data_IF_878602945145
#
_entry.id   IF_878602945145
#
_cell.length_a   1.000
_cell.length_b   1.000
_cell.length_c   1.000
_cell.angle_alpha   90.00
_cell.angle_beta   90.00
_cell.angle_gamma   90.00
#
_symmetry.space_group_name_H-M   'P 1'
#
loop_
_entity.id
_entity.type
_entity.pdbx_description
1 polymer ?
#
# COMPACT_ATOMS: atom_id res chain seq x y z
N UNK A 1 5.32 12.03 4.96
CA UNK A 1 6.00 11.22 5.70
C UNK A 1 5.57 11.25 6.87
N UNK A 2 5.14 12.58 7.88
CA UNK A 2 4.42 12.15 9.34
C UNK A 2 3.09 11.61 9.58
N UNK A 3 2.45 11.74 8.24
CA UNK A 3 1.08 10.71 8.20
C UNK A 3 1.52 9.09 8.18
N UNK A 4 2.38 8.67 7.48
CA UNK A 4 3.25 7.67 7.17
C UNK A 4 4.01 7.01 8.85
N UNK A 5 4.64 7.78 9.11
CA UNK A 5 5.07 7.49 10.59
C UNK A 5 4.37 6.87 11.50
N UNK A 6 2.79 8.36 11.95
CA UNK A 6 1.96 8.28 12.26
C UNK A 6 0.90 6.77 12.34
N UNK A 7 0.80 6.42 10.86
CA UNK A 7 -0.30 5.19 10.77
C UNK A 7 1.15 3.87 11.23
N UNK A 8 2.52 4.40 11.12
CA UNK A 8 3.34 2.91 11.54
C UNK A 8 3.02 2.35 12.22
N UNK A 9 3.13 3.54 13.19
CA UNK A 9 3.29 3.29 14.52
C UNK A 9 1.73 2.61 15.25
N UNK A 10 0.39 2.91 14.60
CA UNK A 10 -1.06 2.42 14.69
C UNK A 10 -0.79 0.87 14.51
N UNK A 11 0.33 0.73 13.32
CA UNK A 11 -0.03 -0.40 12.89
C UNK A 11 0.73 -1.65 13.75
N UNK A 12 1.89 -1.45 14.30
CA UNK A 12 2.69 -1.78 15.42
C UNK A 12 2.23 -2.21 16.11
N UNK A 13 1.13 -1.18 17.02
CA UNK A 13 0.41 -1.24 18.66
C UNK A 13 -0.98 -2.23 18.13
N UNK A 14 -1.46 -2.27 16.92
CA UNK A 14 -2.83 -2.93 16.77
C UNK A 14 -2.17 -4.73 16.39
N UNK A 15 -0.66 -4.88 15.50
CA UNK A 15 -0.38 -6.16 15.37
C UNK A 15 -0.16 -6.31 17.16
N UNK A 16 0.65 -5.51 17.65
CA UNK A 16 0.99 -5.82 18.96
C UNK A 16 -0.09 -6.30 19.83
N UNK A 17 -1.53 -5.88 19.89
CA UNK A 17 -2.41 -6.09 20.74
C UNK A 17 -3.17 -6.66 20.02
N UNK A 18 -3.23 -7.71 18.88
CA UNK A 18 -3.34 -9.01 18.50
C UNK A 18 -2.86 -10.04 18.23
N UNK A 19 -2.13 -9.87 18.83
CA UNK A 19 -0.78 -10.83 19.24
C UNK A 19 -0.95 -10.72 20.94
N UNK A 20 -1.68 -10.01 21.67
CA UNK A 20 -1.77 -10.68 23.04
C UNK A 20 -3.42 -10.98 23.43
N UNK A 21 -4.20 -10.47 22.13
CA UNK A 21 -5.65 -11.03 22.17
C UNK A 21 -5.99 -12.00 21.25
N UNK A 22 -5.15 -12.62 21.06
CA UNK A 22 -5.12 -13.57 19.80
C UNK A 22 -6.63 -14.44 19.93
N UNK A 23 -6.98 -14.59 21.07
CA UNK A 23 -8.04 -16.18 21.03
C UNK A 23 -9.66 -14.85 21.03
N UNK A 24 -9.62 -13.86 21.55
CA UNK A 24 -11.05 -13.14 21.66
C UNK A 24 -11.71 -12.41 20.30
N UNK A 25 -11.05 -12.21 19.22
CA UNK A 25 -11.25 -11.14 18.43
C UNK A 25 -11.62 -12.41 17.73
N UNK A 26 -12.91 -11.84 16.52
CA UNK A 26 -13.95 -12.68 14.77
C UNK A 26 -12.83 -12.04 14.05
N UNK A 27 -12.39 -13.62 12.90
CA UNK A 27 -11.62 -12.86 12.06
C UNK A 27 -12.29 -12.17 11.20
N UNK A 28 -13.66 -11.91 10.98
CA UNK A 28 -14.43 -10.75 10.41
C UNK A 28 -13.71 -8.94 11.06
N UNK A 29 -13.97 -8.88 12.41
CA UNK A 29 -13.70 -7.85 13.04
C UNK A 29 -12.03 -7.65 12.61
N UNK A 30 -11.11 -8.55 12.52
CA UNK A 30 -9.31 -8.26 12.26
C UNK A 30 -9.96 -8.42 11.12
N UNK A 31 -10.32 -8.49 10.05
CA UNK A 31 -10.81 -8.11 8.41
C UNK A 31 -10.89 -7.01 8.13
N UNK A 32 -11.84 -6.21 8.91
CA UNK A 32 -12.35 -5.17 8.92
C UNK A 32 -11.59 -4.12 9.32
N UNK A 33 -11.05 -4.17 10.65
CA UNK A 33 -9.91 -3.33 11.50
C UNK A 33 -8.49 -3.32 10.79
N UNK A 34 -8.32 -4.15 9.82
CA UNK A 34 -6.78 -4.26 9.05
C UNK A 34 -7.13 -3.62 7.50
N UNK A 35 -8.33 -3.57 6.83
CA UNK A 35 -9.16 -2.31 5.87
C UNK A 35 -8.79 -1.26 6.47
N UNK A 36 -9.95 -0.82 7.54
CA UNK A 36 -9.20 0.61 7.97
C UNK A 36 -8.23 1.04 7.95
N UNK A 37 -7.29 0.23 8.53
CA UNK A 37 -5.58 0.77 8.16
C UNK A 37 -5.16 0.80 7.31
N UNK A 38 -5.28 0.04 5.73
CA UNK A 38 -4.82 0.27 4.12
C UNK A 38 -5.51 1.33 4.07
N UNK A 39 -7.33 1.58 4.35
CA UNK A 39 -8.02 2.89 4.08
C UNK A 39 -6.97 4.46 4.44
N UNK A 40 -6.50 3.93 5.60
CA UNK A 40 -5.88 5.17 6.52
C UNK A 40 -4.76 5.55 5.98
N UNK A 41 -4.14 4.55 5.29
CA UNK A 41 -2.39 4.96 4.46
C UNK A 41 -3.11 5.66 3.30
N UNK A 42 -4.23 5.52 2.56
CA UNK A 42 -4.46 5.93 1.09
C UNK A 42 -4.98 7.37 1.77
N UNK A 43 -5.64 7.87 2.74
CA UNK A 43 -6.44 8.39 3.31
C UNK A 43 -5.35 9.53 4.46
N UNK A 44 -4.70 10.42 4.05
CA UNK A 44 -4.37 11.06 5.58
C UNK A 44 -4.71 11.98 6.19
N UNK A 45 -5.65 10.88 7.03
CA UNK A 45 -6.67 11.61 8.07
C UNK A 45 -5.86 12.26 9.07
N UNK A 46 -5.62 13.45 9.63
CA UNK A 46 -5.77 13.90 10.96
C UNK A 46 -6.79 13.93 11.51
N UNK A 47 -6.80 13.50 12.63
CA UNK A 47 -7.68 14.08 13.76
C UNK A 47 -7.00 14.73 14.09
N UNK A 48 -7.33 16.44 14.25
CA UNK A 48 -6.87 17.22 15.17
C UNK A 48 -7.36 17.08 16.27
N UNK A 49 -6.50 16.33 17.20
CA UNK A 49 -6.91 16.35 18.68
C UNK A 49 -6.41 17.72 18.79
N UNK A 50 -7.63 18.29 19.43
CA UNK A 50 -6.92 20.08 19.77
C UNK A 50 -6.06 20.26 20.45
N UNK A 51 -5.52 21.49 19.69
CA UNK A 51 -4.55 21.99 20.25
C UNK A 51 -4.28 22.83 21.88
N UNK A 52 -4.48 21.83 22.84
CA UNK A 52 -5.40 22.41 23.74
C UNK A 52 -4.31 22.31 24.76
N UNK A 53 -3.17 21.18 25.08
CA UNK A 53 -1.91 20.52 26.00
C UNK A 53 -0.69 21.42 26.23
N UNK A 54 -0.18 21.76 25.01
CA UNK A 54 1.28 23.14 25.18
C UNK A 54 1.17 23.34 24.46
N UNK A 55 0.91 24.83 25.06
CA UNK A 55 1.19 26.25 24.39
C UNK A 55 2.10 26.79 25.21
N UNK A 56 3.95 25.92 25.07
CA UNK A 56 4.55 26.93 25.46
C UNK A 56 5.02 27.85 24.72
N UNK A 57 4.60 28.93 25.40
CA UNK A 57 4.42 30.49 25.23
C UNK A 57 5.73 30.90 25.09
N UNK A 58 6.62 30.42 24.47
CA UNK A 58 7.83 31.24 24.06
C UNK A 58 7.90 33.05 23.24
N UNK A 59 7.55 33.49 25.03
CA UNK A 59 7.37 35.38 24.92
C UNK A 59 8.66 35.64 24.80
N UNK A 60 9.81 35.78 24.06
CA UNK A 60 10.69 36.78 23.88
C UNK A 60 10.75 37.91 22.96
N UNK A 61 9.88 39.49 23.28
CA UNK A 61 9.79 40.09 23.19
C UNK A 61 11.55 41.08 23.65
N UNK A 62 11.97 41.03 22.35
CA UNK A 62 13.08 41.66 22.62
C UNK A 62 12.84 43.02 22.08
N UNK A 63 12.51 43.92 23.35
CA UNK A 63 12.39 45.45 22.65
C UNK A 63 13.78 45.92 22.03
N UNK A 64 14.39 46.39 20.80
CA UNK A 64 15.21 46.93 20.60
C UNK A 64 15.20 48.19 20.90
N UNK A 65 15.71 48.97 21.54
CA UNK A 65 15.90 50.22 22.09
C UNK A 65 16.64 50.74 20.92
N UNK A 66 15.97 51.72 19.78
CA UNK A 66 17.43 52.51 18.91
C UNK A 66 17.73 53.52 20.02
N UNK A 67 18.50 53.11 19.88
CA UNK A 67 19.98 54.72 20.26
C UNK A 67 20.62 55.42 19.21
N UNK A 68 20.29 56.61 18.77
CA UNK A 68 20.92 57.25 17.56
C UNK A 68 21.95 57.90 18.04
N UNK A 69 22.86 58.29 17.35
CA UNK A 69 24.18 57.89 17.51
C UNK A 69 24.54 59.12 16.71
N UNK A 70 25.16 60.27 16.75
CA UNK A 70 25.26 61.17 15.46
C UNK A 70 26.97 61.16 14.87
N UNK A 71 26.78 61.59 13.54
CA UNK A 71 27.42 61.63 12.39
C UNK A 71 29.63 61.78 12.77
N UNK A 72 30.50 61.33 12.50
CA UNK A 72 31.70 61.94 12.39
C UNK A 72 32.40 61.04 11.40
N UNK A 73 33.07 61.82 10.52
CA UNK A 73 33.82 61.68 10.07
C UNK A 73 34.46 60.42 9.94
N UNK A 74 34.58 60.17 8.01
CA UNK A 74 36.21 59.88 7.55
C UNK A 74 37.19 58.86 7.76
N UNK A 75 37.01 58.00 7.31
CA UNK A 75 38.55 57.36 6.53
C UNK A 75 38.34 56.45 5.66
N UNK A 76 39.24 56.56 4.32
CA UNK A 76 38.50 55.72 3.37
C UNK A 76 40.26 55.14 3.77
N UNK A 77 39.89 53.27 3.91
CA UNK A 77 41.26 52.33 4.25
C UNK A 77 40.46 51.65 3.14
N UNK A 78 40.96 51.55 2.22
CA UNK A 78 40.53 50.77 0.65
C UNK A 78 41.40 49.06 1.35
N UNK A 79 40.50 48.44 2.13
CA UNK A 79 41.01 46.89 2.19
C UNK A 79 40.18 46.10 0.64
N UNK A 80 40.81 46.07 -0.06
CA UNK A 80 40.56 44.76 -1.03
C UNK A 80 40.51 44.02 -0.17
N UNK A 81 39.88 43.52 0.13
CA UNK A 81 39.92 41.96 0.57
C UNK A 81 39.52 41.33 -0.53
N UNK A 82 40.44 40.92 -1.29
CA UNK A 82 40.58 39.67 -1.88
C UNK A 82 39.71 37.94 -1.61
N UNK A 83 38.26 38.37 -2.06
CA UNK A 83 37.45 37.59 -1.55
C UNK A 83 38.11 35.90 -2.36
N UNK A 84 38.58 35.43 -1.59
CA UNK A 84 39.18 33.95 -2.22
C UNK A 84 37.42 33.71 -2.17
N UNK A 85 36.82 33.35 -3.78
CA UNK A 85 35.47 32.80 -3.97
C UNK A 85 36.15 31.06 -3.68
N UNK A 86 36.59 30.95 -2.73
CA UNK A 86 36.36 29.14 -2.67
C UNK A 86 34.84 28.89 -2.75
N UNK A 87 34.05 27.70 -3.47
CA UNK A 87 33.30 27.37 -4.19
C UNK A 87 32.58 27.00 -2.58
N UNK A 88 31.69 27.46 -1.81
CA UNK A 88 31.03 27.21 -0.74
C UNK A 88 29.75 26.14 -1.49
N UNK A 89 30.48 25.11 -1.46
CA UNK A 89 29.73 23.42 -1.93
C UNK A 89 28.49 23.25 -0.88
N UNK A 90 28.78 23.35 0.20
CA UNK A 90 27.74 23.50 1.51
C UNK A 90 26.89 24.60 0.83
N UNK A 91 26.90 25.39 0.66
CA UNK A 91 25.63 26.71 0.77
C UNK A 91 24.61 26.59 -1.04
N UNK A 92 25.89 25.75 -1.94
CA UNK A 92 25.20 25.37 -3.14
C UNK A 92 24.10 24.46 -2.96
N UNK A 93 24.70 23.31 -2.07
CA UNK A 93 24.10 22.28 -1.45
C UNK A 93 23.03 22.45 -0.79
N UNK A 94 22.85 23.68 0.05
CA UNK A 94 21.73 23.85 0.69
C UNK A 94 20.68 24.44 -0.01
N UNK A 95 21.09 25.31 -1.07
CA UNK A 95 20.02 25.95 -2.08
C UNK A 95 19.72 24.85 -3.37
N UNK A 96 19.87 23.77 -3.35
CA UNK A 96 19.21 22.55 -4.10
C UNK A 96 17.92 22.75 -3.97
N UNK A 97 16.77 22.76 -4.67
CA UNK A 97 15.48 22.38 -4.39
C UNK A 97 15.22 20.61 -3.90
N UNK A 98 15.71 20.73 -2.79
CA UNK A 98 15.45 19.26 -1.77
C UNK A 98 14.49 18.85 -2.09
N UNK A 99 13.27 19.15 -1.79
CA UNK A 99 11.80 19.29 -1.99
C UNK A 99 11.48 18.59 -3.34
N UNK A 100 11.62 19.25 -4.04
CA UNK A 100 11.63 18.89 -5.63
C UNK A 100 11.92 17.33 -5.53
N UNK A 101 13.48 16.91 -5.59
CA UNK A 101 13.98 16.32 -5.43
C UNK A 101 13.54 14.75 -5.12
N UNK A 102 13.32 15.52 -3.22
CA UNK A 102 12.13 14.15 -2.91
C UNK A 102 10.94 13.63 -3.63
N UNK A 103 10.80 15.12 -3.98
CA UNK A 103 9.46 13.99 -4.63
C UNK A 103 9.58 13.53 -5.96
N UNK A 104 10.39 13.77 -6.75
CA UNK A 104 10.61 12.70 -8.11
C UNK A 104 11.28 11.45 -7.69
N UNK A 105 11.88 11.30 -6.82
CA UNK A 105 12.61 10.07 -6.02
C UNK A 105 11.23 9.35 -5.50
N UNK A 106 10.26 9.89 -4.83
CA UNK A 106 9.15 9.15 -4.46
C UNK A 106 8.38 8.81 -5.63
N UNK A 107 8.30 9.44 -6.66
CA UNK A 107 7.19 9.41 -8.00
C UNK A 107 8.12 8.39 -8.75
N UNK A 108 9.09 8.55 -8.58
CA UNK A 108 10.12 7.41 -9.32
C UNK A 108 9.58 5.53 -8.97
N UNK A 109 10.16 6.13 -7.48
CA UNK A 109 9.84 4.74 -6.49
C UNK A 109 8.47 3.82 -6.62
N UNK A 110 7.46 4.64 -7.18
CA UNK A 110 5.90 4.61 -7.06
C UNK A 110 5.62 3.82 -8.04
N UNK A 111 6.17 4.53 -9.30
CA UNK A 111 5.82 4.34 -10.85
C UNK A 111 6.24 3.17 -10.77
N UNK A 112 7.80 3.07 -10.62
CA UNK A 112 8.76 1.42 -10.66
C UNK A 112 7.88 0.54 -9.72
N UNK A 113 7.56 0.80 -8.41
CA UNK A 113 7.05 -0.55 -7.88
C UNK A 113 5.19 -0.75 -8.60
N UNK A 114 4.43 0.00 -8.89
CA UNK A 114 3.27 -0.08 -9.46
C UNK A 114 3.69 -1.13 -11.26
N UNK A 115 5.26 -0.33 -11.80
CA UNK A 115 5.24 -0.91 -12.98
C UNK A 115 5.42 -2.21 -12.54
N UNK A 116 6.19 -3.03 -11.98
CA UNK A 116 7.00 -4.13 -11.55
C UNK A 116 5.91 -5.11 -10.72
N UNK A 117 4.39 -4.34 -10.75
CA UNK A 117 3.10 -5.29 -10.03
C UNK A 117 2.54 -5.67 -11.34
N UNK A 118 2.44 -4.66 -12.07
CA UNK A 118 1.27 -4.87 -13.21
C UNK A 118 2.34 -5.72 -14.42
N UNK A 119 3.90 -5.61 -14.86
CA UNK A 119 4.42 -6.18 -15.31
C UNK A 119 4.42 -8.31 -14.82
N UNK A 120 4.86 -8.41 -13.50
CA UNK A 120 4.73 -9.40 -12.98
C UNK A 120 2.50 -10.08 -13.37
N UNK A 121 1.46 -9.55 -12.99
CA UNK A 121 0.14 -9.94 -13.61
C UNK A 121 0.40 -10.44 -14.99
N UNK A 122 0.91 -9.10 -16.00
CA UNK A 122 0.98 -9.71 -17.44
C UNK A 122 1.47 -11.33 -17.45
N UNK A 123 2.56 -11.10 -17.26
CA UNK A 123 3.24 -12.33 -17.17
C UNK A 123 2.98 -13.31 -16.70
N UNK A 124 2.11 -13.35 -15.59
CA UNK A 124 1.45 -14.38 -15.04
C UNK A 124 0.10 -14.96 -15.52
N UNK A 125 -0.22 -13.77 -16.69
CA UNK A 125 -2.10 -13.73 -17.46
C UNK A 125 -1.28 -14.81 -18.74
N UNK A 126 -0.19 -14.10 -19.09
CA UNK A 126 0.40 -15.01 -19.93
C UNK A 126 0.84 -16.35 -20.27
N UNK A 127 1.85 -16.56 -19.15
CA UNK A 127 1.95 -17.92 -18.64
C UNK A 127 0.62 -18.52 -18.57
N UNK A 128 -0.51 -18.41 -18.16
CA UNK A 128 -1.83 -19.22 -18.17
C UNK A 128 -2.66 -19.00 -19.53
N UNK A 129 -2.33 -18.26 -20.32
CA UNK A 129 -2.83 -18.41 -21.39
C UNK A 129 -1.84 -19.77 -22.26
N UNK A 130 -1.06 -19.63 -22.19
CA UNK A 130 0.43 -20.68 -22.77
C UNK A 130 -0.10 -21.95 -22.15
N UNK A 131 0.13 -22.01 -20.88
CA UNK A 131 0.20 -23.78 -19.87
C UNK A 131 -1.09 -23.62 -20.01
N UNK A 132 -2.13 -23.38 -19.24
CA UNK A 132 -3.38 -22.94 -19.29
C UNK A 132 -4.35 -24.01 -20.35
N UNK A 133 -4.90 -25.49 -20.22
CA UNK A 133 -5.87 -25.74 -20.52
C UNK A 133 -7.24 -25.55 -20.24
N UNK A 134 -8.30 -25.07 -20.83
CA UNK A 134 -9.55 -24.98 -20.36
C UNK A 134 -10.45 -26.59 -19.70
N UNK A 135 -11.00 -26.28 -19.13
CA UNK A 135 -11.91 -27.61 -18.93
C UNK A 135 -12.78 -27.90 -19.21
N UNK A 136 -13.14 -28.74 -20.20
CA UNK A 136 -14.24 -29.28 -21.19
C UNK A 136 -15.16 -30.02 -20.47
N UNK A 137 -15.14 -30.85 -19.72
CA UNK A 137 -16.05 -31.73 -18.74
C UNK A 137 -17.05 -31.31 -18.49
N UNK A 138 -17.90 -31.57 -18.77
CA UNK A 138 -20.06 -31.20 -18.99
C UNK A 138 -19.58 -31.30 -17.58
N UNK A 139 -19.63 -32.20 -16.92
CA UNK A 139 -19.62 -32.92 -15.19
C UNK A 139 -19.22 -31.41 -14.44
N UNK A 140 -18.09 -30.98 -14.47
CA UNK A 140 -17.17 -30.07 -13.82
C UNK A 140 -18.16 -28.75 -13.97
N UNK A 141 -18.20 -28.42 -15.42
CA UNK A 141 -18.92 -27.52 -15.69
C UNK A 141 -20.71 -27.08 -15.35
N UNK A 142 -21.21 -27.49 -15.48
CA UNK A 142 -22.44 -28.42 -14.60
C UNK A 142 -22.62 -27.90 -13.32
N UNK A 143 -21.62 -28.50 -12.82
CA UNK A 143 -21.43 -28.31 -11.28
C UNK A 143 -21.11 -26.80 -11.15
N UNK A 144 -20.05 -25.92 -11.44
CA UNK A 144 -19.70 -24.65 -11.39
C UNK A 144 -21.08 -23.89 -11.49
N UNK A 145 -21.48 -24.45 -12.42
CA UNK A 145 -22.86 -23.32 -12.96
C UNK A 145 -23.61 -23.34 -11.86
N UNK A 146 -24.28 -24.43 -11.60
CA UNK A 146 -25.14 -24.72 -10.21
C UNK A 146 -24.96 -23.92 -9.09
N UNK A 147 -23.45 -24.29 -8.62
CA UNK A 147 -22.75 -23.19 -7.15
C UNK A 147 -22.91 -21.86 -7.81
N UNK A 148 -22.72 -21.09 -8.83
CA UNK A 148 -22.96 -20.11 -9.60
C UNK A 148 -24.26 -19.51 -9.85
N UNK A 149 -25.34 -20.01 -9.34
CA UNK A 149 -26.71 -19.60 -9.54
C UNK A 149 -26.96 -19.73 -7.74
N UNK A 150 -26.71 -20.61 -7.34
CA UNK A 150 -26.91 -20.78 -6.11
C UNK A 150 -26.18 -19.31 -5.24
N UNK A 151 -25.24 -19.17 -5.43
CA UNK A 151 -24.25 -18.18 -4.97
C UNK A 151 -24.88 -16.95 -5.59
N UNK A 152 -25.62 -16.64 -6.52
CA UNK A 152 -26.50 -15.31 -7.14
C UNK A 152 -25.38 -14.49 -7.93
N UNK A 153 -24.22 -15.50 -8.55
CA UNK A 153 -23.23 -15.02 -9.34
C UNK A 153 -23.63 -14.51 -10.83
N UNK A 154 -23.95 -13.19 -11.44
CA UNK A 154 -23.98 -13.41 -12.61
C UNK A 154 -22.64 -13.45 -13.66
N UNK A 155 -21.89 -13.29 -12.90
CA UNK A 155 -20.69 -12.91 -14.02
C UNK A 155 -20.04 -14.55 -14.34
N UNK A 156 -19.71 -14.24 -15.99
CA UNK A 156 -19.01 -15.74 -16.36
C UNK A 156 -17.67 -15.79 -15.67
N UNK A 157 -18.15 -17.23 -15.05
CA UNK A 157 -17.04 -18.03 -14.49
C UNK A 157 -15.75 -18.41 -15.87
N UNK A 158 -14.98 -18.73 -15.85
CA UNK A 158 -14.02 -19.73 -16.97
C UNK A 158 -13.13 -20.55 -15.80
N UNK A 159 -13.13 -21.79 -16.11
CA UNK A 159 -12.45 -23.10 -15.77
C UNK A 159 -11.44 -23.11 -16.52
N UNK A 160 -9.73 -23.51 -15.41
CA UNK A 160 -8.58 -23.40 -16.48
C UNK A 160 -7.91 -24.47 -15.59
N UNK A 161 -7.28 -25.36 -16.06
CA UNK A 161 -6.52 -26.27 -15.63
C UNK A 161 -4.81 -25.49 -15.67
N UNK A 162 -4.08 -25.57 -14.50
CA UNK A 162 -2.41 -25.34 -15.05
C UNK A 162 -2.10 -25.91 -13.85
N UNK A 163 -0.67 -26.39 -14.84
CA UNK A 163 0.16 -27.66 -13.90
C UNK A 163 0.50 -27.06 -12.86
N UNK A 164 1.08 -26.28 -13.14
CA UNK A 164 1.96 -25.45 -12.34
C UNK A 164 1.63 -24.34 -11.18
N UNK A 165 0.29 -24.90 -10.91
CA UNK A 165 -0.55 -24.42 -10.11
C UNK A 165 -0.54 -25.43 -8.52
N UNK A 166 -0.15 -25.03 -7.42
CA UNK A 166 0.06 -25.50 -6.30
C UNK A 166 -1.48 -25.73 -5.39
N UNK A 167 -2.01 -24.94 -5.62
CA UNK A 167 -3.83 -24.61 -5.14
C UNK A 167 -4.68 -24.15 -5.98
N UNK A 168 -5.82 -24.12 -6.29
CA UNK A 168 -6.77 -23.62 -6.98
C UNK A 168 -6.83 -22.31 -6.31
N UNK A 169 -7.18 -21.01 -6.81
CA UNK A 169 -7.11 -19.73 -6.89
C UNK A 169 -7.99 -19.44 -8.32
N UNK A 170 -8.65 -17.87 -7.61
CA UNK A 170 -9.46 -17.00 -7.99
C UNK A 170 -8.55 -15.99 -8.85
N UNK A 171 -8.65 -15.88 -10.06
CA UNK A 171 -8.27 -14.45 -10.97
C UNK A 171 -9.55 -14.14 -11.96
N UNK A 172 -8.99 -12.27 -11.40
CA UNK A 172 -9.83 -11.70 -12.25
C UNK A 172 -11.25 -10.96 -11.70
N UNK A 173 -11.80 -9.85 -11.92
CA UNK A 173 -12.87 -9.04 -11.37
C UNK A 173 -14.32 -8.77 -12.04
N UNK A 174 -14.21 -8.50 -13.45
CA UNK A 174 -14.96 -8.66 -14.36
C UNK A 174 -14.93 -10.03 -15.04
N UNK A 175 -13.95 -10.79 -15.68
CA UNK A 175 -13.61 -11.96 -16.11
C UNK A 175 -13.19 -13.11 -15.13
N UNK A 176 -13.74 -13.56 -14.29
CA UNK A 176 -13.55 -14.56 -13.52
C UNK A 176 -12.90 -15.58 -13.79
N UNK A 177 -11.90 -15.99 -13.46
CA UNK A 177 -10.92 -17.30 -13.72
C UNK A 177 -10.68 -18.20 -12.71
N UNK A 178 -10.96 -19.44 -12.68
CA UNK A 178 -10.85 -20.39 -11.62
C UNK A 178 -9.50 -21.00 -12.23
N UNK A 179 -8.58 -20.90 -11.33
CA UNK A 179 -7.83 -22.10 -12.43
C UNK A 179 -7.30 -23.17 -11.23
N UNK A 180 -7.85 -24.37 -11.69
CA UNK A 180 -7.21 -25.59 -10.61
C UNK A 180 -6.11 -26.20 -11.24
N UNK A 181 -5.12 -26.91 -9.83
CA UNK A 181 -4.44 -27.78 -10.23
C UNK A 181 -4.78 -29.12 -11.30
N UNK A 182 -3.54 -29.02 -11.32
CA UNK A 182 -3.62 -31.06 -12.59
C UNK A 182 -3.93 -32.12 -11.29
N UNK A 183 -4.70 -32.04 -10.43
CA UNK A 183 -5.52 -33.25 -9.56
C UNK A 183 -6.73 -33.83 -10.11
N UNK A 184 -6.56 -35.03 -9.65
CA UNK A 184 -7.64 -35.63 -9.50
C UNK A 184 -8.85 -35.33 -8.21
N UNK A 185 -10.11 -34.71 -8.43
CA UNK A 185 -10.60 -34.15 -7.91
C UNK A 185 -12.04 -34.75 -7.46
N UNK A 186 -12.17 -35.24 -6.39
CA UNK A 186 -13.70 -35.60 -6.58
C UNK A 186 -14.93 -34.89 -6.66
N UNK A 187 -15.99 -34.92 -6.59
CA UNK A 187 -17.25 -34.10 -7.53
C UNK A 187 -17.34 -33.28 -6.05
N UNK A 188 -16.88 -33.58 -5.01
CA UNK A 188 -17.47 -33.39 -3.60
C UNK A 188 -16.53 -32.00 -3.31
N UNK A 189 -15.04 -32.41 -3.33
CA UNK A 189 -14.37 -31.78 -3.48
C UNK A 189 -13.95 -30.58 -4.37
N UNK A 190 -14.65 -30.70 -5.42
CA UNK A 190 -15.09 -29.60 -6.41
C UNK A 190 -15.83 -28.44 -6.00
N UNK A 191 -17.04 -29.22 -5.43
CA UNK A 191 -17.62 -28.52 -4.77
C UNK A 191 -17.39 -27.72 -3.80
N UNK A 192 -16.50 -28.17 -2.74
CA UNK A 192 -15.79 -27.17 -1.73
C UNK A 192 -15.16 -25.98 -2.57
N UNK A 193 -13.89 -26.79 -3.14
CA UNK A 193 -13.26 -25.37 -4.22
C UNK A 193 -13.93 -24.51 -4.59
N UNK A 194 -14.76 -24.91 -5.35
CA UNK A 194 -15.89 -23.61 -6.22
C UNK A 194 -16.63 -22.93 -5.20
N UNK A 195 -17.22 -23.66 -4.33
CA UNK A 195 -17.68 -22.10 -3.32
C UNK A 195 -16.71 -21.59 -2.18
N UNK A 196 -15.59 -22.44 -2.17
CA UNK A 196 -14.42 -21.64 -1.77
C UNK A 196 -13.85 -20.35 -2.34
N UNK A 197 -13.68 -20.92 -3.56
CA UNK A 197 -13.14 -19.31 -4.30
C UNK A 197 -14.40 -18.34 -4.66
N UNK A 198 -15.28 -18.56 -5.08
CA UNK A 198 -16.22 -18.03 -5.38
C UNK A 198 -16.62 -17.14 -4.09
N UNK A 199 -16.87 -17.49 -2.87
CA UNK A 199 -16.35 -16.91 -1.99
C UNK A 199 -15.84 -15.64 -1.42
N UNK A 200 -14.83 -16.11 -2.16
CA UNK A 200 -13.60 -14.91 -2.07
C UNK A 200 -13.96 -13.69 -3.07
N UNK A 201 -14.38 -14.38 -4.69
CA UNK A 201 -15.63 -13.36 -5.53
C UNK A 201 -16.27 -12.46 -4.43
N UNK A 202 -17.28 -13.10 -3.74
CA UNK A 202 -18.00 -12.20 -3.42
C UNK A 202 -18.05 -11.13 -1.93
N UNK A 203 -16.93 -11.50 -1.38
CA UNK A 203 -16.06 -10.85 -0.36
C UNK A 203 -15.30 -9.15 -1.03
N UNK A 204 -14.92 -9.82 -2.40
CA UNK A 204 -14.10 -8.33 -3.10
C UNK A 204 -13.06 -8.87 -2.52
N UNK A 205 -12.03 -9.57 -2.22
CA UNK A 205 -10.91 -9.74 -2.05
C UNK A 205 -10.26 -9.42 -2.90
N UNK A 206 -10.14 -9.55 -4.28
CA UNK A 206 -9.87 -9.38 -5.38
C UNK A 206 -9.49 -7.54 -5.21
N UNK A 207 -10.13 -6.38 -4.83
CA UNK A 207 -10.45 -5.43 -4.59
C UNK A 207 -9.45 -5.23 -3.30
N UNK A 208 -9.44 -5.62 -2.45
CA UNK A 208 -8.43 -5.34 -1.22
C UNK A 208 -7.46 -6.09 -1.68
N UNK A 209 -6.73 -7.05 -2.42
CA UNK A 209 -5.76 -6.99 -2.50
C UNK A 209 -5.15 -6.04 -3.80
N UNK A 210 -5.47 -5.60 -4.67
CA UNK A 210 -5.47 -4.05 -5.53
C UNK A 210 -5.11 -2.99 -4.61
N UNK A 211 -6.17 -2.41 -3.73
CA UNK A 211 -5.79 -1.86 -2.52
C UNK A 211 -4.73 -1.82 -1.79
N UNK A 212 -4.31 -3.03 -1.41
CA UNK A 212 -2.62 -3.48 -0.96
C UNK A 212 -1.49 -3.44 -1.88
N UNK A 213 -1.85 -3.17 -2.92
CA UNK A 213 -0.89 -3.42 -3.88
C UNK A 213 -0.32 -1.59 -4.24
N UNK A 214 -1.53 -0.76 -4.11
CA UNK A 214 -1.95 0.33 -4.31
C UNK A 214 -0.80 1.33 -3.13
N UNK A 215 -1.50 0.95 -1.89
CA UNK A 215 -0.83 1.08 -1.02
C UNK A 215 0.94 0.62 -0.50
N UNK A 216 1.34 -0.36 -0.67
CA UNK A 216 2.29 -0.61 -1.14
C UNK A 216 3.50 0.14 -1.65
N UNK A 217 3.14 0.57 -3.16
CA UNK A 217 3.37 0.89 -3.48
C UNK A 217 3.51 2.79 -3.88
N UNK A 218 2.68 2.83 -2.78
CA UNK A 218 2.54 4.12 -2.38
C UNK A 218 3.68 4.61 -1.68
N UNK A 219 4.09 3.76 -0.91
CA UNK A 219 4.36 3.56 0.84
C UNK A 219 5.93 2.53 0.45
N UNK A 220 6.43 2.32 -0.81
CA UNK A 220 7.48 1.44 -1.43
C UNK A 220 8.91 1.55 -0.28
N UNK A 221 8.97 2.71 0.16
CA UNK A 221 10.19 2.95 1.31
C UNK A 221 10.08 2.63 2.64
N UNK A 222 8.37 2.23 3.32
CA UNK A 222 8.07 1.64 4.42
C UNK A 222 8.00 0.10 4.82
N UNK A 223 8.64 -0.57 5.51
CA UNK A 223 8.54 -1.82 5.58
C UNK A 223 7.21 -2.35 6.40
N UNK A 224 6.85 -1.41 7.24
CA UNK A 224 5.49 -1.92 7.99
C UNK A 224 4.09 -1.64 7.55
N UNK A 225 4.42 -0.90 6.76
CA UNK A 225 3.16 -0.98 5.16
C UNK A 225 3.52 -2.44 4.58
N UNK A 226 4.72 -3.11 4.36
CA UNK A 226 3.99 -4.57 3.87
C UNK A 226 3.89 -5.55 5.13
N UNK A 227 4.10 -5.19 6.23
CA UNK A 227 3.66 -6.04 7.12
C UNK A 227 2.14 -6.15 7.47
N UNK A 228 1.66 -4.90 7.57
CA UNK A 228 0.01 -4.75 7.72
C UNK A 228 -0.65 -5.03 6.66
N UNK A 229 -0.25 -4.93 5.15
CA UNK A 229 -0.77 -5.62 4.03
C UNK A 229 -0.87 -7.32 4.27
N UNK A 230 0.34 -7.81 5.02
CA UNK A 230 0.61 -8.91 5.19
C UNK A 230 -0.47 -9.61 6.22
N UNK A 231 -1.06 -9.19 6.64
CA UNK A 231 -1.97 -9.77 7.95
C UNK A 231 -3.03 -9.46 7.35
N UNK A 232 -3.33 -8.38 6.64
CA UNK A 232 -4.72 -8.31 5.92
C UNK A 232 -4.74 -9.49 4.73
N UNK A 233 -4.08 -9.97 4.25
CA UNK A 233 -4.40 -11.12 3.45
C UNK A 233 -4.39 -12.61 4.12
N UNK A 234 -3.62 -12.69 5.26
CA UNK A 234 -3.88 -13.62 5.92
C UNK A 234 -5.22 -13.94 6.99
N UNK A 235 -5.79 -12.81 7.07
CA UNK A 235 -7.38 -13.17 7.49
C UNK A 235 -8.26 -12.94 6.62
N UNK A 236 -8.30 -12.89 5.59
CA UNK A 236 -9.40 -12.76 4.45
C UNK A 236 -8.83 -14.21 3.27
#
# INVERSE_FOLDING_TARGET
LLTSVSTSILVILLSLLFALFKTRVSAQAKYVIWFLVLLSFLFPFRPQFGSGLIRMNAGSTINTVATQVPSGTAQVASQVTEKTIEPDLWKSFLNLPWFEILIAIWLLGFVFSIARYAYSYILFRKMLKRWGTPVEDEGTLAQLQKIQEEMRIKNKVRLLHYPMSQSPMLIGFRDILIVLPESDYTEEELQLVFRHELTHYKHYDVLINLLAILVKSLHWFNPIVRLACRETQEVG
#
